data_IF_793035885788
#
_entry.id   IF_793035885788
#
_cell.length_a   1.000
_cell.length_b   1.000
_cell.length_c   1.000
_cell.angle_alpha   90.00
_cell.angle_beta   90.00
_cell.angle_gamma   90.00
#
_symmetry.space_group_name_H-M   'P 1'
#
loop_
_entity.id
_entity.type
_entity.pdbx_description
1 polymer ?
#
# COMPACT_ATOMS: atom_id res chain seq x y z
N UNK A 1 17.57 12.93 15.45
CA UNK A 1 17.27 13.68 14.12
C UNK A 1 17.22 11.90 13.49
N UNK A 2 15.83 11.72 12.48
CA UNK A 2 15.87 10.78 11.45
C UNK A 2 16.25 11.64 10.31
N UNK A 3 17.24 11.14 9.38
CA UNK A 3 18.04 11.04 8.35
C UNK A 3 17.27 10.79 7.39
N UNK A 4 16.61 11.36 6.10
CA UNK A 4 15.89 11.38 5.23
C UNK A 4 16.05 9.64 4.65
N UNK A 5 17.44 9.45 4.21
CA UNK A 5 18.39 8.22 3.68
C UNK A 5 17.02 7.37 4.85
N UNK A 6 17.22 6.97 6.30
CA UNK A 6 16.19 6.04 6.83
C UNK A 6 15.38 6.11 6.87
N UNK A 7 14.13 7.34 6.78
CA UNK A 7 12.54 7.34 6.45
C UNK A 7 12.80 6.20 4.70
N UNK A 8 13.43 7.20 4.06
CA UNK A 8 13.25 6.24 3.03
C UNK A 8 13.52 4.96 2.72
N UNK A 9 14.38 4.58 3.42
CA UNK A 9 14.79 2.84 3.83
C UNK A 9 13.39 2.18 4.62
N UNK A 10 12.92 3.12 5.57
CA UNK A 10 12.42 1.95 5.84
C UNK A 10 11.18 2.17 4.93
N UNK A 11 10.74 3.08 4.37
CA UNK A 11 9.58 2.87 3.44
C UNK A 11 10.17 1.73 2.39
N UNK A 12 11.39 1.89 1.64
CA UNK A 12 11.43 0.58 1.10
C UNK A 12 11.37 -0.83 1.46
N UNK A 13 11.49 -0.80 2.53
CA UNK A 13 11.14 -1.97 2.78
C UNK A 13 10.04 -2.41 3.80
N UNK A 14 9.07 -1.54 4.12
CA UNK A 14 7.60 -1.85 4.04
C UNK A 14 7.06 -1.74 2.85
N UNK A 15 7.59 -1.24 1.62
CA UNK A 15 6.68 -1.39 0.72
C UNK A 15 7.08 -2.81 -0.09
N UNK A 16 8.18 -3.46 -0.06
CA UNK A 16 8.99 -4.34 -0.42
C UNK A 16 8.55 -5.87 0.35
N UNK A 17 7.50 -5.38 1.92
CA UNK A 17 6.81 -6.26 2.22
C UNK A 17 5.76 -6.30 2.06
N UNK A 18 4.57 -5.36 1.19
CA UNK A 18 3.74 -5.80 0.78
C UNK A 18 3.79 -6.05 -0.16
N UNK A 19 4.60 -5.67 -1.24
CA UNK A 19 4.43 -6.53 -2.55
C UNK A 19 5.13 -8.16 -2.54
N UNK A 20 5.37 -8.37 -1.78
CA UNK A 20 6.00 -9.90 -0.87
C UNK A 20 4.46 -10.50 -0.24
N UNK A 21 4.04 -10.20 0.59
CA UNK A 21 2.27 -10.28 0.66
C UNK A 21 1.31 -10.82 -0.15
N UNK A 22 1.38 -9.48 -1.29
CA UNK A 22 1.10 -9.44 -2.36
C UNK A 22 0.95 -10.95 -3.01
N UNK A 23 2.30 -11.09 -3.80
CA UNK A 23 3.09 -12.16 -4.39
C UNK A 23 2.00 -13.48 -3.72
N UNK A 24 1.88 -13.51 -2.32
CA UNK A 24 1.76 -14.94 -1.70
C UNK A 24 0.22 -14.97 -1.89
N UNK A 25 -0.45 -14.07 -1.83
CA UNK A 25 -1.79 -13.97 -1.85
C UNK A 25 -2.36 -13.96 -2.93
N UNK A 26 -1.50 -13.86 -4.47
CA UNK A 26 -1.88 -14.15 -5.67
C UNK A 26 -1.90 -16.42 -6.05
N UNK A 27 -0.59 -16.40 -4.88
CA UNK A 27 -0.36 -17.75 -4.86
C UNK A 27 -1.46 -18.88 -4.60
N UNK A 28 -2.33 -17.99 -3.34
CA UNK A 28 -3.09 -19.05 -2.46
C UNK A 28 -4.16 -18.87 -3.15
N UNK A 29 -4.90 -17.55 -4.05
CA UNK A 29 -5.80 -17.12 -4.79
C UNK A 29 -5.97 -17.99 -6.24
N UNK A 30 -4.70 -18.46 -6.83
CA UNK A 30 -4.06 -19.20 -7.30
C UNK A 30 -4.97 -20.64 -6.99
N UNK A 31 -4.10 -21.70 -5.72
CA UNK A 31 -4.19 -22.06 -5.23
C UNK A 31 -5.87 -22.95 -5.04
N UNK A 32 -6.93 -21.56 -4.69
CA UNK A 32 -8.01 -21.81 -4.69
C UNK A 32 -8.98 -22.26 -6.10
N UNK A 33 -8.38 -21.72 -7.05
CA UNK A 33 -9.03 -21.91 -8.69
C UNK A 33 -8.62 -23.54 -8.86
N UNK A 34 -7.45 -23.92 -8.26
CA UNK A 34 -7.28 -25.36 -8.76
C UNK A 34 -8.07 -26.35 -8.08
N UNK A 35 -8.27 -25.88 -6.92
CA UNK A 35 -9.13 -26.59 -6.20
C UNK A 35 -10.60 -26.66 -6.15
N UNK A 36 -10.89 -25.59 -6.71
CA UNK A 36 -12.25 -25.30 -7.90
C UNK A 36 -12.28 -26.09 -8.74
N UNK A 37 -11.73 -26.30 -9.87
CA UNK A 37 -11.38 -26.62 -11.05
C UNK A 37 -11.22 -27.82 -10.63
N UNK A 38 -10.48 -28.42 -9.69
CA UNK A 38 -10.39 -30.60 -9.05
C UNK A 38 -11.86 -30.59 -8.75
N UNK A 39 -12.39 -29.54 -7.94
CA UNK A 39 -14.01 -29.95 -7.34
C UNK A 39 -14.85 -30.29 -8.65
N UNK A 40 -15.02 -29.59 -9.79
CA UNK A 40 -15.90 -30.09 -10.86
C UNK A 40 -15.40 -31.26 -12.05
N UNK A 41 -14.47 -32.08 -11.22
CA UNK A 41 -14.11 -33.05 -12.48
C UNK A 41 -13.47 -34.26 -11.54
N UNK A 42 -13.48 -33.92 -9.79
CA UNK A 42 -13.67 -35.17 -9.23
C UNK A 42 -14.64 -34.78 -8.37
N UNK A 43 -15.38 -36.17 -8.31
CA UNK A 43 -17.05 -36.48 -7.35
C UNK A 43 -16.54 -37.28 -6.07
N UNK A 44 -15.30 -37.32 -5.58
CA UNK A 44 -14.87 -38.04 -4.43
C UNK A 44 -14.44 -37.18 -3.15
N UNK A 45 -14.23 -36.30 -3.42
CA UNK A 45 -13.45 -35.68 -2.38
C UNK A 45 -14.32 -34.05 -1.75
N UNK A 46 -15.30 -33.63 -1.91
CA UNK A 46 -16.44 -32.59 -1.90
C UNK A 46 -16.17 -31.97 -0.67
N UNK A 47 -16.03 -32.88 0.72
CA UNK A 47 -15.89 -32.31 2.33
C UNK A 47 -14.52 -31.45 2.36
N UNK A 48 -14.21 -32.56 2.07
CA UNK A 48 -11.91 -32.50 1.98
C UNK A 48 -11.50 -30.77 1.12
N UNK A 49 -12.31 -30.67 0.20
CA UNK A 49 -11.90 -29.90 -0.66
C UNK A 49 -12.52 -28.32 -0.44
N UNK A 50 -13.83 -28.00 0.73
CA UNK A 50 -14.27 -27.54 1.38
C UNK A 50 -13.83 -26.87 2.25
N UNK A 51 -13.04 -27.99 3.03
CA UNK A 51 -12.44 -27.70 4.26
C UNK A 51 -10.88 -26.97 3.89
N UNK A 52 -10.37 -27.45 2.66
CA UNK A 52 -9.18 -26.83 2.28
C UNK A 52 -9.24 -25.14 1.86
N UNK A 53 -10.46 -24.89 1.16
CA UNK A 53 -10.68 -23.40 0.88
C UNK A 53 -10.68 -22.63 1.82
N UNK A 54 -11.82 -23.28 2.76
CA UNK A 54 -11.74 -22.61 3.96
C UNK A 54 -10.21 -21.84 4.93
N UNK A 55 -9.87 -23.38 5.11
CA UNK A 55 -7.84 -22.99 4.99
C UNK A 55 -7.57 -21.65 4.70
N UNK A 56 -7.78 -21.70 3.35
CA UNK A 56 -6.71 -20.96 2.80
C UNK A 56 -7.33 -19.40 2.41
N UNK A 57 -8.65 -19.36 2.64
CA UNK A 57 -9.58 -18.15 2.41
C UNK A 57 -8.64 -17.32 4.22
N UNK A 58 -8.79 -18.23 5.22
CA UNK A 58 -7.94 -17.48 6.66
C UNK A 58 -6.73 -16.97 6.38
N UNK A 59 -5.93 -17.86 5.31
CA UNK A 59 -4.75 -17.51 5.17
C UNK A 59 -4.42 -16.21 4.42
N UNK A 60 -5.60 -16.05 3.29
CA UNK A 60 -5.43 -14.86 2.66
C UNK A 60 -5.81 -13.53 3.44
N UNK A 61 -6.93 -13.81 4.31
CA UNK A 61 -7.10 -12.77 5.07
C UNK A 61 -6.20 -12.69 5.74
N UNK A 62 -5.46 -13.19 6.59
CA UNK A 62 -4.09 -13.00 7.25
C UNK A 62 -3.00 -12.50 6.79
N UNK A 63 -2.89 -12.96 5.39
CA UNK A 63 -1.87 -12.09 4.38
C UNK A 63 -2.21 -10.75 3.89
N UNK A 64 -3.45 -10.38 3.75
CA UNK A 64 -4.38 -9.33 3.58
C UNK A 64 -4.09 -7.99 4.74
N UNK A 65 -4.51 -8.42 5.74
CA UNK A 65 -3.93 -7.88 7.14
C UNK A 65 -2.60 -7.03 7.39
N UNK A 66 -1.47 -8.11 6.69
CA UNK A 66 -0.23 -8.28 6.93
C UNK A 66 0.17 -7.25 5.90
N UNK A 67 -0.25 -6.92 4.45
CA UNK A 67 0.04 -6.39 3.26
C UNK A 67 -0.70 -4.94 4.17
N UNK A 68 -1.90 -4.74 4.12
CA UNK A 68 -2.06 -3.49 4.69
C UNK A 68 -1.49 -2.70 5.24
N UNK A 69 -0.86 -3.04 6.87
CA UNK A 69 0.04 -2.88 7.81
C UNK A 69 1.11 -1.92 6.89
N UNK A 70 1.67 -3.13 6.75
CA UNK A 70 3.00 -2.97 5.99
C UNK A 70 2.66 -1.42 4.38
N UNK A 71 1.47 -1.47 3.94
CA UNK A 71 1.08 -0.18 2.88
C UNK A 71 1.09 1.07 3.86
N UNK A 72 0.15 0.76 5.11
CA UNK A 72 0.46 1.81 5.85
C UNK A 72 1.56 2.42 6.50
N UNK A 73 2.38 1.84 6.80
CA UNK A 73 3.80 2.21 7.05
C UNK A 73 4.30 3.08 6.14
N UNK A 74 4.33 2.49 4.92
CA UNK A 74 4.96 2.79 3.56
C UNK A 74 4.21 4.37 3.60
N UNK A 75 3.25 4.37 3.38
CA UNK A 75 2.21 5.61 3.25
C UNK A 75 2.96 6.37 4.46
N UNK A 76 3.05 6.30 5.85
CA UNK A 76 3.49 6.83 6.48
C UNK A 76 4.83 7.12 6.76
N UNK A 77 5.86 6.53 6.31
CA UNK A 77 6.91 7.04 6.17
C UNK A 77 6.86 8.21 4.76
N UNK A 78 6.56 7.98 3.83
CA UNK A 78 6.35 8.62 3.20
C UNK A 78 5.75 9.78 3.54
N UNK A 79 5.13 10.08 4.44
CA UNK A 79 4.47 11.40 4.39
C UNK A 79 4.89 12.05 5.19
N UNK A 80 6.03 11.37 6.47
CA UNK A 80 7.25 12.19 7.10
C UNK A 80 7.93 12.57 6.44
N UNK A 81 8.84 11.41 5.52
CA UNK A 81 9.66 12.24 4.37
C UNK A 81 9.11 13.28 3.62
N UNK A 82 8.06 13.57 3.11
CA UNK A 82 7.07 15.04 2.87
C UNK A 82 7.30 15.88 3.73
N UNK A 83 7.21 15.88 4.59
CA UNK A 83 6.95 16.64 6.19
C UNK A 83 8.57 17.37 6.19
N UNK A 84 9.57 16.64 6.51
CA UNK A 84 10.75 16.99 6.06
C UNK A 84 11.05 17.71 4.79
N UNK A 85 11.35 17.38 3.77
CA UNK A 85 11.24 18.17 2.72
C UNK A 85 10.49 19.73 2.18
N UNK A 86 9.39 19.62 2.49
CA UNK A 86 8.81 20.85 2.55
C UNK A 86 9.51 22.22 3.43
N UNK A 87 10.37 21.42 4.41
CA UNK A 87 11.06 22.35 5.43
C UNK A 87 12.45 23.11 4.92
N UNK A 88 13.09 21.80 4.32
CA UNK A 88 14.42 21.98 3.63
C UNK A 88 14.17 22.38 1.74
N UNK A 89 12.93 22.54 1.61
CA UNK A 89 13.35 22.79 -0.22
C UNK A 89 14.62 22.22 -0.59
N UNK A 90 14.36 20.31 -0.84
CA UNK A 90 15.51 19.22 -1.00
C UNK A 90 15.10 20.06 -3.01
N UNK A 91 16.24 20.11 -3.65
CA UNK A 91 16.46 20.12 -5.06
C UNK A 91 16.00 18.04 -5.72
N UNK A 92 16.21 17.15 -5.08
CA UNK A 92 15.91 16.35 -5.40
C UNK A 92 14.77 15.85 -4.16
N UNK A 93 13.85 14.88 -4.71
CA UNK A 93 12.17 14.58 -3.76
C UNK A 93 12.39 13.62 -3.79
N UNK A 94 13.55 12.95 -2.45
CA UNK A 94 13.05 11.07 -2.03
C UNK A 94 11.89 10.88 -1.89
N UNK A 95 10.94 11.97 -1.24
CA UNK A 95 9.21 12.13 -0.78
C UNK A 95 8.66 11.80 -2.13
N UNK A 96 8.64 12.25 -3.10
CA UNK A 96 8.16 12.30 -4.18
C UNK A 96 8.38 11.14 -4.91
N UNK A 97 9.58 10.07 -4.86
CA UNK A 97 9.76 8.72 -5.27
C UNK A 97 9.06 7.45 -4.46
N UNK A 98 8.98 7.82 -3.40
CA UNK A 98 8.32 7.18 -2.27
C UNK A 98 6.81 7.06 -2.95
N UNK A 99 6.43 8.50 -2.55
CA UNK A 99 5.04 9.05 -2.93
C UNK A 99 4.15 8.21 -4.36
N UNK A 100 5.07 8.20 -5.04
CA UNK A 100 4.82 7.48 -6.83
C UNK A 100 5.01 6.18 -6.52
N UNK A 101 5.80 5.64 -5.54
CA UNK A 101 6.30 4.52 -5.91
C UNK A 101 5.24 3.38 -4.90
N UNK A 102 4.29 4.29 -3.89
CA UNK A 102 3.52 3.45 -3.19
C UNK A 102 2.09 3.94 -4.31
N UNK A 103 1.96 4.97 -4.93
CA UNK A 103 0.88 5.03 -5.33
C UNK A 103 0.20 4.31 -6.61
N UNK A 104 1.55 4.23 -7.84
CA UNK A 104 1.54 3.14 -8.55
C UNK A 104 1.66 1.82 -8.09
N UNK A 105 2.03 1.27 -6.92
CA UNK A 105 1.86 0.26 -6.45
C UNK A 105 0.04 -0.56 -6.23
N UNK A 106 -0.12 0.62 -5.40
CA UNK A 106 -2.04 0.63 -5.36
C UNK A 106 -2.65 0.35 -6.53
N UNK A 107 -2.01 1.26 -7.47
CA UNK A 107 -3.12 1.59 -9.24
C UNK A 107 -2.82 -0.26 -9.70
N UNK A 108 -1.68 -0.77 -9.86
CA UNK A 108 -1.34 -2.07 -10.12
C UNK A 108 -2.03 -3.22 -9.71
N UNK A 109 -2.32 -3.10 -7.97
CA UNK A 109 -2.85 -3.92 -7.36
C UNK A 109 -3.92 -4.33 -7.42
N UNK A 110 -4.76 -2.70 -7.58
CA UNK A 110 -6.04 -2.55 -7.61
C UNK A 110 -6.76 -2.78 -6.00
N UNK A 111 -6.03 -2.26 -4.95
CA UNK A 111 -6.45 -2.72 -4.00
C UNK A 111 -7.44 -1.51 -3.21
N UNK A 112 -8.52 -1.69 -4.05
CA UNK A 112 -9.36 -0.29 -4.13
C UNK A 112 -10.16 -0.65 -2.78
N UNK A 113 -10.22 -1.62 -2.21
CA UNK A 113 -10.79 -1.65 -0.73
C UNK A 113 -10.03 -1.72 0.23
N UNK A 114 -8.72 -0.51 0.30
CA UNK A 114 -8.12 -0.43 1.14
C UNK A 114 -8.47 1.12 2.01
N UNK A 115 -9.24 1.08 2.85
CA UNK A 115 -9.48 2.11 3.79
C UNK A 115 -8.44 2.18 4.92
N UNK A 116 -8.02 3.56 4.74
CA UNK A 116 -6.31 4.04 5.54
C UNK A 116 -7.31 4.35 6.90
N UNK A 117 -6.68 4.14 7.96
CA UNK A 117 -6.99 4.46 9.31
C UNK A 117 -6.98 5.61 9.54
N UNK A 118 -7.52 6.54 10.36
CA UNK A 118 -8.05 8.15 10.86
C UNK A 118 -6.81 8.66 10.85
N UNK A 119 -6.03 8.08 11.83
CA UNK A 119 -5.01 8.99 11.87
C UNK A 119 -4.29 9.29 10.29
N UNK A 120 -3.55 8.11 9.30
CA UNK A 120 -3.11 8.55 8.24
C UNK A 120 -3.92 9.48 7.46
N UNK A 121 -5.18 9.39 7.18
CA UNK A 121 -6.12 9.94 6.25
C UNK A 121 -6.00 11.08 6.59
N UNK A 122 -5.90 11.82 8.26
CA UNK A 122 -5.66 13.20 8.92
C UNK A 122 -4.33 13.68 8.15
N UNK A 123 -3.20 12.87 8.85
CA UNK A 123 -1.93 12.74 8.05
C UNK A 123 -1.70 13.50 6.57
N UNK A 124 -2.49 12.84 5.63
CA UNK A 124 -2.73 13.01 4.33
C UNK A 124 -3.05 14.40 4.29
N UNK A 125 -4.11 14.89 4.59
CA UNK A 125 -4.95 15.85 4.28
C UNK A 125 -4.09 16.96 4.86
N UNK A 126 -3.77 17.07 6.09
CA UNK A 126 -2.68 17.88 6.81
C UNK A 126 -1.48 18.13 5.76
N UNK A 127 -0.69 17.06 4.78
CA UNK A 127 0.43 17.22 3.94
C UNK A 127 -0.30 17.76 3.11
N UNK A 128 -1.41 17.34 2.51
CA UNK A 128 -1.61 17.90 0.55
C UNK A 128 -2.15 19.78 1.16
N UNK A 129 -3.09 19.84 2.52
CA UNK A 129 -3.22 21.48 2.66
C UNK A 129 -1.39 22.37 2.93
N UNK A 130 -0.39 21.80 3.32
CA UNK A 130 0.65 22.38 3.96
C UNK A 130 1.24 22.79 2.61
N UNK A 131 1.19 21.41 1.56
CA UNK A 131 1.59 21.73 0.33
C UNK A 131 0.92 23.07 -0.73
N UNK A 132 -0.58 22.67 -0.58
CA UNK A 132 -0.99 23.80 -1.82
C UNK A 132 -0.65 25.17 -0.96
N UNK A 133 -0.61 25.52 0.41
CA UNK A 133 -0.72 26.51 1.00
C UNK A 133 0.80 27.07 0.97
N UNK A 134 2.00 26.12 0.52
CA UNK A 134 3.22 26.33 1.01
C UNK A 134 3.59 26.77 -1.23
N UNK A 135 4.63 28.22 -0.83
CA UNK A 135 5.08 28.52 -2.22
C UNK A 135 6.57 28.05 -2.47
N UNK A 136 6.32 26.27 -2.47
CA UNK A 136 6.86 25.21 -2.95
C UNK A 136 6.89 25.21 -4.19
N UNK A 137 8.09 25.61 -5.03
CA UNK A 137 7.91 24.98 -6.67
C UNK A 137 8.22 23.53 -7.39
N UNK A 138 7.89 22.74 -6.02
CA UNK A 138 7.64 21.14 -6.27
C UNK A 138 6.62 20.12 -6.61
N UNK A 139 5.94 21.37 -7.73
CA UNK A 139 4.39 20.74 -8.62
C UNK A 139 4.62 19.47 -8.78
N UNK A 140 5.49 18.22 -8.80
CA UNK A 140 5.25 17.50 -9.09
C UNK A 140 5.17 16.20 -7.44
N UNK A 141 5.85 16.79 -6.34
CA UNK A 141 5.20 16.11 -5.29
C UNK A 141 3.63 17.07 -5.43
N UNK A 142 3.26 17.94 -5.34
CA UNK A 142 2.01 18.51 -5.23
C UNK A 142 1.13 17.22 -5.72
N UNK A 143 1.41 17.29 -6.92
CA UNK A 143 0.47 16.30 -7.82
C UNK A 143 0.40 14.73 -7.23
N UNK A 144 1.78 14.24 -7.01
CA UNK A 144 1.91 13.23 -6.88
C UNK A 144 0.63 12.74 -5.20
N UNK A 145 0.78 13.74 -3.66
CA UNK A 145 0.06 13.89 -3.30
C UNK A 145 -1.35 13.81 -2.91
N UNK A 146 -1.94 14.61 -4.51
CA UNK A 146 -3.31 14.45 -4.90
C UNK A 146 -3.63 13.56 -5.26
N UNK A 147 -2.85 13.00 -6.24
CA UNK A 147 -3.17 11.70 -6.63
C UNK A 147 -3.05 10.29 -5.73
N UNK A 148 -2.29 10.32 -4.84
CA UNK A 148 -2.53 8.93 -3.66
C UNK A 148 -4.09 9.45 -2.75
N UNK A 149 -4.02 11.45 -2.99
CA UNK A 149 -5.36 11.04 -1.89
C UNK A 149 -6.65 10.46 -2.24
N UNK A 150 -6.28 10.79 -3.93
CA UNK A 150 -7.51 10.44 -4.99
C UNK A 150 -7.45 8.90 -4.50
N UNK A 151 -6.70 8.08 -4.62
CA UNK A 151 -6.56 6.49 -5.07
C UNK A 151 -7.14 5.92 -3.74
N UNK A 152 -6.63 6.53 -2.59
CA UNK A 152 -7.00 6.44 -1.02
C UNK A 152 -8.73 6.94 -0.97
N UNK A 153 -9.29 7.82 -1.58
CA UNK A 153 -10.68 8.58 -1.18
C UNK A 153 -10.78 8.70 -0.05
N UNK A 154 -9.22 9.56 0.26
CA UNK A 154 -9.18 10.56 1.78
C UNK A 154 -9.65 12.05 0.95
N UNK A 155 -10.44 12.94 1.63
CA UNK A 155 -11.29 13.73 1.07
C UNK A 155 -10.95 15.23 2.57
#
# INVERSE_FOLDING_TARGET
>A
MVTNNMLYQNFSNALMQAKNYQSQISQKEFEMKLIDINSRYSSNNYYYNELQKQKIELEILTLKNNRNNNIFSAIDYALELTQIEIRNNALYSMAYLAINSITSYLRIQKVSDLILPFHLQSKLTRVDTILMRSNTSNTMLKSAISELKNILHVF
#
